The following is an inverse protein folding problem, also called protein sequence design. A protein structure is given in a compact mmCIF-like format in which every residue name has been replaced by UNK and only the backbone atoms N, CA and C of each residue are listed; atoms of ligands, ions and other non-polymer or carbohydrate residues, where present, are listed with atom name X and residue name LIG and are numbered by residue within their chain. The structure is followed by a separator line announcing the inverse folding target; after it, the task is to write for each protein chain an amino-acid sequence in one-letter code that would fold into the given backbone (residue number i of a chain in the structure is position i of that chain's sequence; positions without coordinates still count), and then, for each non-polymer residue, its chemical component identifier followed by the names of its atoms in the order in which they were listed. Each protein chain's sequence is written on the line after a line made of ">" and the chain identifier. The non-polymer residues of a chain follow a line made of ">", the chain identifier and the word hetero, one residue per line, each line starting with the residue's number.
data_IF_785630773504
#
_entry.id   IF_785630773504
#
_cell.length_a   1.000
_cell.length_b   1.000
_cell.length_c   1.000
_cell.angle_alpha   90.00
_cell.angle_beta   90.00
_cell.angle_gamma   90.00
#
_symmetry.space_group_name_H-M   'P 1'
#
loop_
_entity.id
_entity.type
_entity.pdbx_description
1 polymer ?
#
# COMPACT_ATOMS: atom_id res chain seq x y z
N UNK A 1 18.63 -3.47 30.69
CA UNK A 1 19.59 -2.13 31.18
C UNK A 1 20.27 -2.50 32.06
N UNK A 2 21.98 -2.52 31.79
CA UNK A 2 22.57 -2.63 32.88
C UNK A 2 23.51 -1.24 33.43
N UNK A 3 23.53 -0.85 34.58
CA UNK A 3 23.80 0.27 34.82
C UNK A 3 24.54 0.36 36.07
N UNK A 4 25.86 1.35 36.42
CA UNK A 4 26.60 1.08 37.55
C UNK A 4 26.25 2.43 38.14
N UNK A 5 25.61 1.86 39.41
CA UNK A 5 25.48 3.47 40.19
C UNK A 5 25.93 3.27 41.75
N UNK A 6 27.07 4.23 41.50
CA UNK A 6 28.36 4.88 43.07
C UNK A 6 27.66 5.18 44.02
N UNK A 7 26.18 5.56 44.22
CA UNK A 7 25.29 5.97 44.76
C UNK A 7 24.16 5.26 45.99
N UNK A 8 23.12 6.23 46.03
CA UNK A 8 22.31 5.42 47.20
C UNK A 8 20.71 4.85 46.17
N UNK A 9 20.91 5.46 44.90
CA UNK A 9 19.20 5.16 44.40
C UNK A 9 19.63 5.19 42.77
N UNK A 10 18.77 4.21 42.24
CA UNK A 10 18.83 4.68 40.30
C UNK A 10 16.91 4.85 40.43
N UNK A 11 16.82 5.63 39.38
CA UNK A 11 15.19 5.43 39.27
C UNK A 11 15.56 5.39 37.16
N UNK A 12 14.36 5.48 36.96
CA UNK A 12 14.04 5.14 35.39
C UNK A 12 12.43 5.46 35.21
N UNK A 13 12.30 6.28 34.73
CA UNK A 13 10.50 6.62 33.76
C UNK A 13 10.80 5.98 32.26
N UNK A 14 9.54 5.55 32.13
CA UNK A 14 8.75 5.94 30.88
C UNK A 14 8.59 6.68 30.30
N UNK A 15 8.94 7.30 29.23
CA UNK A 15 8.72 8.52 28.72
C UNK A 15 7.18 8.33 27.92
N UNK A 16 6.20 9.38 27.94
CA UNK A 16 5.09 9.52 27.57
C UNK A 16 5.04 9.02 25.89
N UNK A 17 5.80 9.17 25.20
CA UNK A 17 5.69 8.25 24.17
C UNK A 17 5.81 6.92 24.21
N UNK A 18 6.05 6.08 25.03
CA UNK A 18 6.88 4.91 25.30
C UNK A 18 5.54 4.10 26.19
N UNK A 19 4.47 4.75 27.05
CA UNK A 19 4.19 4.62 28.19
C UNK A 19 2.74 3.23 27.80
N UNK A 20 2.54 3.65 25.76
CA UNK A 20 1.33 2.76 25.72
C UNK A 20 2.13 1.10 25.39
N UNK A 21 2.99 1.07 25.06
CA UNK A 21 3.79 0.07 24.76
C UNK A 21 4.92 -0.98 25.25
N UNK A 22 5.42 0.34 25.92
CA UNK A 22 7.05 -0.13 27.39
C UNK A 22 6.63 0.15 28.36
N UNK A 23 7.15 -0.89 29.05
CA UNK A 23 6.66 -0.98 31.20
C UNK A 23 8.37 -1.52 31.20
N UNK A 24 8.53 -1.11 32.79
CA UNK A 24 9.78 -1.33 33.95
C UNK A 24 9.31 -2.62 34.02
N UNK A 25 9.69 -4.39 34.02
CA UNK A 25 9.29 -5.01 34.41
C UNK A 25 9.90 -5.55 35.77
N UNK A 26 11.00 -5.16 36.17
CA UNK A 26 11.47 -5.12 37.62
C UNK A 26 12.59 -4.37 37.47
N UNK A 27 13.07 -3.88 38.91
CA UNK A 27 14.73 -3.17 39.09
C UNK A 27 15.27 -4.02 39.93
N UNK A 28 16.37 -4.68 39.75
CA UNK A 28 17.40 -5.31 40.40
C UNK A 28 18.03 -4.68 40.67
N UNK A 29 18.73 -4.56 42.17
CA UNK A 29 20.05 -3.99 42.66
C UNK A 29 21.08 -5.11 43.64
N UNK A 30 22.15 -5.18 42.94
CA UNK A 30 23.18 -5.84 43.82
C UNK A 30 24.43 -4.60 44.12
N UNK A 31 24.46 -4.00 45.28
CA UNK A 31 25.59 -3.09 45.69
C UNK A 31 25.73 -2.04 44.25
N UNK A 32 26.65 -1.77 43.80
CA UNK A 32 26.77 -0.49 43.12
C UNK A 32 26.02 -0.56 41.32
N UNK A 33 25.39 -2.21 41.37
CA UNK A 33 25.02 -2.91 40.24
C UNK A 33 23.66 -2.71 40.32
N UNK A 34 22.92 -2.05 39.20
CA UNK A 34 21.59 -1.85 38.68
C UNK A 34 20.92 -2.83 37.83
N UNK A 35 20.56 -3.87 37.73
CA UNK A 35 20.04 -4.14 36.14
C UNK A 35 18.53 -3.66 36.32
N UNK A 36 17.96 -3.07 34.98
CA UNK A 36 16.62 -2.61 34.63
C UNK A 36 16.25 -3.67 33.70
N UNK A 37 14.93 -3.96 34.15
CA UNK A 37 14.41 -5.32 32.87
C UNK A 37 13.09 -4.57 32.66
N UNK A 38 13.09 -4.22 31.16
CA UNK A 38 11.88 -3.97 30.51
C UNK A 38 10.57 -4.79 29.76
N UNK A 39 9.35 -4.73 29.60
CA UNK A 39 8.83 -4.97 29.19
C UNK A 39 8.08 -4.24 27.97
N UNK A 40 8.56 -5.24 26.61
CA UNK A 40 7.42 -4.14 25.58
C UNK A 40 6.69 -4.98 24.97
N UNK A 41 5.17 -4.47 25.01
CA UNK A 41 4.04 -4.82 24.23
C UNK A 41 4.80 -5.44 22.44
N UNK A 42 3.95 -6.30 22.00
CA UNK A 42 3.86 -6.62 20.75
C UNK A 42 3.60 -4.87 19.74
N UNK A 43 4.38 -5.45 18.41
CA UNK A 43 4.46 -4.01 17.53
C UNK A 43 3.65 -4.72 16.70
N UNK A 44 2.16 -4.65 16.46
CA UNK A 44 1.29 -4.57 14.74
C UNK A 44 1.44 -3.55 14.05
N UNK A 45 2.21 -2.20 14.18
CA UNK A 45 2.35 -1.29 13.32
C UNK A 45 3.91 -1.21 13.37
N UNK A 46 4.33 0.33 12.49
CA UNK A 46 5.51 0.80 12.30
C UNK A 46 6.72 0.75 12.94
N UNK A 47 7.80 0.53 12.87
CA UNK A 47 8.92 0.97 13.63
C UNK A 47 8.74 1.67 14.51
N UNK A 48 8.89 1.59 16.39
CA UNK A 48 8.83 2.49 16.99
C UNK A 48 10.50 2.55 17.56
N UNK A 49 10.69 4.00 18.58
CA UNK A 49 11.51 3.74 19.59
C UNK A 49 11.08 5.04 20.43
N UNK A 50 11.95 4.87 21.69
CA UNK A 50 12.08 6.02 22.69
C UNK A 50 13.27 6.30 23.37
N UNK A 51 13.52 7.43 23.88
CA UNK A 51 14.68 7.82 24.93
C UNK A 51 14.15 7.63 26.09
N UNK A 52 14.99 6.51 26.73
CA UNK A 52 15.12 6.07 28.00
C UNK A 52 16.04 6.94 28.98
N UNK A 53 15.92 7.71 30.00
CA UNK A 53 16.35 8.46 30.82
C UNK A 53 16.68 7.64 31.81
N UNK A 54 18.20 7.46 32.71
CA UNK A 54 18.06 6.98 33.89
C UNK A 54 19.02 7.89 34.96
N UNK A 55 18.68 7.70 35.91
CA UNK A 55 19.20 8.80 37.44
C UNK A 55 19.83 8.06 38.20
N UNK A 56 20.68 8.39 38.39
CA UNK A 56 21.74 8.09 39.86
C UNK A 56 21.43 9.18 40.63
N UNK A 57 21.92 9.00 42.03
CA UNK A 57 21.85 10.03 43.05
C UNK A 57 23.12 9.50 43.80
N UNK A 58 24.25 10.26 44.42
CA UNK A 58 24.89 9.86 45.74
C UNK A 58 24.76 10.50 47.05
N UNK A 59 23.61 10.90 46.96
CA UNK A 59 22.78 11.62 47.62
C UNK A 59 23.07 13.41 48.32
N UNK A 60 24.52 13.79 47.00
CA UNK A 60 24.89 15.40 47.30
C UNK A 60 24.46 16.06 45.30
N UNK A 61 25.03 15.02 44.68
CA UNK A 61 24.03 15.14 43.35
C UNK A 61 23.82 14.32 42.28
N UNK A 62 22.87 14.46 41.38
CA UNK A 62 22.40 13.46 40.36
C UNK A 62 23.52 13.55 39.11
N UNK A 63 23.35 12.11 38.63
CA UNK A 63 24.09 11.94 37.35
C UNK A 63 22.63 11.31 36.56
N UNK A 64 23.30 11.42 35.26
CA UNK A 64 21.78 10.94 34.02
C UNK A 64 22.63 9.98 32.85
N UNK A 65 22.19 9.29 32.63
CA UNK A 65 22.48 8.41 31.70
C UNK A 65 21.18 8.49 30.65
N UNK A 66 21.55 7.90 28.93
CA UNK A 66 20.51 7.98 28.25
C UNK A 66 20.71 6.62 27.65
N UNK A 67 19.76 5.90 27.05
CA UNK A 67 19.73 4.90 25.74
C UNK A 67 18.20 5.21 25.47
N UNK A 68 18.95 4.71 23.89
CA UNK A 68 17.62 4.32 22.50
C UNK A 68 17.33 3.07 22.58
N UNK A 69 15.95 2.89 23.21
CA UNK A 69 15.19 1.64 23.01
C UNK A 69 14.50 1.71 21.07
N UNK A 70 14.52 0.93 20.33
CA UNK A 70 13.76 0.95 19.15
C UNK A 70 13.41 -0.62 19.35
N UNK A 71 12.09 -1.03 18.66
CA UNK A 71 11.32 -2.10 18.39
C UNK A 71 10.73 -2.58 16.80
N UNK A 72 11.42 -2.96 15.91
CA UNK A 72 10.76 -3.21 14.55
C UNK A 72 9.60 -3.53 14.80
N UNK A 73 8.57 -2.98 13.94
CA UNK A 73 7.47 -2.99 13.72
C UNK A 73 6.59 -4.45 12.18
N UNK A 74 5.66 -4.44 12.32
CA UNK A 74 5.23 -5.29 11.59
C UNK A 74 5.02 -4.20 10.32
N UNK A 75 4.85 -4.48 8.92
CA UNK A 75 4.73 -4.10 7.50
C UNK A 75 2.66 -4.15 7.85
N UNK A 76 2.28 -3.08 7.54
CA UNK A 76 1.02 -2.77 7.56
C UNK A 76 0.33 -3.02 5.87
N UNK A 77 -0.24 -4.00 6.02
CA UNK A 77 -1.26 -3.85 4.86
C UNK A 77 -2.41 -3.07 4.72
N UNK A 78 -2.51 -2.13 4.03
CA UNK A 78 -3.38 -0.74 3.52
C UNK A 78 -4.06 -0.64 2.73
N UNK A 79 -5.19 -0.11 2.50
CA UNK A 79 -5.71 0.34 1.01
C UNK A 79 -5.44 1.87 0.76
N UNK A 80 -4.77 2.24 -0.45
CA UNK A 80 -4.50 3.99 -0.11
C UNK A 80 -4.85 5.08 0.03
N UNK A 81 -6.34 5.06 0.29
CA UNK A 81 -6.87 5.87 1.12
C UNK A 81 -6.98 5.66 2.74
N UNK A 82 -6.67 4.56 3.18
CA UNK A 82 -6.33 4.81 5.14
C UNK A 82 -4.53 4.75 4.92
N UNK A 83 -4.12 4.52 3.92
CA UNK A 83 -2.54 4.94 4.33
C UNK A 83 -2.53 6.34 3.54
N UNK A 84 -2.67 7.24 3.21
CA UNK A 84 -3.16 8.98 2.69
C UNK A 84 -4.00 9.46 4.22
N UNK A 85 -4.56 8.75 4.94
CA UNK A 85 -5.09 9.41 6.10
C UNK A 85 -4.67 8.97 7.35
N UNK A 86 -2.84 8.11 7.48
CA UNK A 86 -2.21 7.99 8.35
C UNK A 86 -1.31 9.04 8.42
N UNK A 87 -0.86 9.48 9.73
CA UNK A 87 0.22 10.00 10.02
C UNK A 87 1.86 9.71 9.66
N UNK A 88 2.20 11.06 9.12
CA UNK A 88 3.76 10.83 8.72
C UNK A 88 4.60 10.12 9.89
N UNK A 89 5.34 8.76 9.38
CA UNK A 89 5.83 8.29 10.96
C UNK A 89 6.84 7.10 10.10
N UNK A 90 7.72 6.53 10.45
CA UNK A 90 8.76 5.28 10.41
C UNK A 90 7.99 4.22 10.02
N UNK A 91 6.39 4.13 10.17
CA UNK A 91 5.41 3.35 10.05
C UNK A 91 5.83 2.20 8.49
N UNK A 92 5.99 1.52 7.97
CA UNK A 92 6.15 0.54 6.42
C UNK A 92 4.81 0.09 6.51
N UNK A 93 4.39 0.64 5.17
CA UNK A 93 2.58 -0.03 4.63
C UNK A 93 2.93 -0.67 3.63
N UNK A 94 2.55 -1.81 3.27
CA UNK A 94 2.17 -2.95 1.93
C UNK A 94 0.92 -2.07 1.40
N UNK A 95 1.07 -1.83 0.00
CA UNK A 95 0.66 -0.79 -0.89
C UNK A 95 -0.19 -1.61 -2.48
N UNK A 96 -0.73 -2.59 -3.04
CA UNK A 96 -0.64 -2.94 -3.85
C UNK A 96 -1.78 -1.88 -5.23
N UNK A 97 -1.17 -1.49 -6.03
CA UNK A 97 -2.28 -1.32 -7.13
C UNK A 97 -1.58 -1.44 -8.30
N UNK A 98 -2.37 -0.40 -9.16
CA UNK A 98 -1.85 -0.49 -11.11
C UNK A 98 -1.33 0.99 -11.11
N UNK A 99 0.08 0.99 -11.34
CA UNK A 99 0.48 1.94 -12.06
C UNK A 99 -0.39 2.80 -13.02
N UNK A 100 -0.69 3.84 -12.71
CA UNK A 100 -1.31 4.77 -13.94
C UNK A 100 -0.98 5.85 -14.50
N UNK A 101 0.80 6.35 -13.69
CA UNK A 101 1.91 7.13 -14.80
C UNK A 101 3.13 6.90 -14.17
N UNK A 102 4.17 7.25 -14.86
CA UNK A 102 5.38 7.20 -14.76
C UNK A 102 6.07 8.64 -14.94
N UNK A 103 6.50 9.27 -14.06
CA UNK A 103 6.72 10.72 -13.66
C UNK A 103 8.31 10.55 -14.13
N UNK A 104 9.08 9.65 -13.60
CA UNK A 104 10.21 9.43 -13.85
C UNK A 104 10.78 8.08 -13.82
N UNK A 105 11.36 7.68 -14.79
CA UNK A 105 11.79 6.28 -14.99
C UNK A 105 13.39 5.66 -14.48
N UNK A 106 14.31 7.07 -14.49
CA UNK A 106 15.45 6.64 -13.46
C UNK A 106 15.24 6.64 -11.70
N UNK A 107 14.07 7.20 -11.69
CA UNK A 107 13.92 7.09 -10.31
C UNK A 107 13.07 6.39 -9.48
N UNK A 108 11.68 5.95 -10.38
CA UNK A 108 10.49 5.29 -9.96
C UNK A 108 9.89 6.18 -9.61
N UNK A 109 9.26 6.95 -9.92
CA UNK A 109 8.34 8.00 -9.47
C UNK A 109 7.31 7.80 -9.98
N UNK A 110 6.47 7.99 -9.31
CA UNK A 110 5.22 6.82 -10.37
C UNK A 110 3.79 7.19 -9.79
N UNK A 111 2.64 6.90 -10.14
CA UNK A 111 1.44 7.23 -9.38
C UNK A 111 1.01 5.94 -9.01
N UNK A 112 0.71 5.32 -7.36
CA UNK A 112 -0.05 3.73 -7.99
C UNK A 112 -1.27 4.06 -7.57
N UNK A 113 -2.78 3.35 -7.90
CA UNK A 113 -4.27 3.92 -7.73
C UNK A 113 -4.31 2.24 -7.19
N UNK A 114 -5.02 1.72 -6.20
CA UNK A 114 -5.88 0.76 -6.01
C UNK A 114 -7.28 0.83 -6.22
N UNK A 115 -8.36 -0.09 -5.22
CA UNK A 115 -10.40 0.48 -5.45
C UNK A 115 -10.32 1.45 -4.57
N UNK A 116 -9.41 2.32 -3.65
CA UNK A 116 -9.66 3.22 -2.60
C UNK A 116 -9.28 4.59 -3.01
N UNK A 117 -8.12 4.72 -3.85
CA UNK A 117 -7.42 6.12 -3.75
C UNK A 117 -6.26 5.66 -4.72
N UNK A 118 -5.50 7.03 -5.13
CA UNK A 118 -4.21 7.57 -5.73
C UNK A 118 -3.15 7.93 -5.15
N UNK A 119 -2.05 7.27 -4.93
CA UNK A 119 -1.30 8.01 -4.50
C UNK A 119 0.27 8.00 -5.00
N UNK A 120 1.30 9.28 -5.13
CA UNK A 120 2.46 9.25 -5.90
C UNK A 120 3.44 8.80 -4.92
N UNK A 121 4.17 8.07 -5.62
CA UNK A 121 5.22 7.03 -4.87
C UNK A 121 6.66 8.08 -5.17
N UNK A 122 7.35 8.47 -4.44
CA UNK A 122 8.73 9.26 -4.51
C UNK A 122 9.89 8.57 -4.26
N UNK A 123 9.94 7.43 -5.72
CA UNK A 123 10.93 6.66 -5.80
C UNK A 123 10.67 5.23 -5.46
N UNK A 124 11.17 4.39 -6.51
CA UNK A 124 11.30 2.94 -6.06
C UNK A 124 12.78 1.98 -5.89
N UNK A 125 13.25 1.64 -5.26
CA UNK A 125 15.03 1.21 -5.02
C UNK A 125 15.30 0.15 -6.20
N UNK A 126 16.06 0.69 -6.96
CA UNK A 126 16.51 0.09 -7.91
C UNK A 126 15.73 -0.25 -9.19
N UNK A 127 14.79 0.71 -9.00
CA UNK A 127 13.33 1.12 -10.16
C UNK A 127 13.76 1.13 -11.80
N UNK A 128 15.09 1.20 -12.24
CA UNK A 128 15.75 1.04 -13.77
C UNK A 128 15.76 -0.74 -14.14
N UNK A 129 16.48 -1.52 -13.36
CA UNK A 129 16.40 -2.78 -12.98
C UNK A 129 15.23 -3.42 -13.39
N UNK A 130 14.13 -2.82 -12.77
CA UNK A 130 12.70 -3.97 -12.00
C UNK A 130 11.69 -3.63 -13.48
N UNK A 131 11.88 -2.90 -15.00
CA UNK A 131 11.71 -3.00 -16.23
C UNK A 131 9.94 -3.10 -16.05
N UNK A 132 9.55 -1.91 -14.71
CA UNK A 132 7.99 -1.74 -14.51
C UNK A 132 7.69 -0.98 -15.95
N UNK A 133 6.24 -1.04 -16.18
CA UNK A 133 5.24 -0.05 -16.99
C UNK A 133 4.11 0.45 -16.28
N UNK A 134 3.50 1.00 -16.84
CA UNK A 134 2.11 1.74 -16.85
C UNK A 134 1.26 0.58 -17.18
N UNK A 135 0.42 0.64 -16.53
CA UNK A 135 -0.51 -0.77 -16.32
C UNK A 135 -0.24 -1.64 -15.67
N UNK A 136 0.91 -2.14 -14.82
CA UNK A 136 1.50 -2.93 -14.19
C UNK A 136 0.91 -2.97 -12.82
N UNK A 137 0.60 -3.98 -12.59
CA UNK A 137 -0.02 -4.22 -11.03
C UNK A 137 1.35 -4.63 -10.09
N UNK A 138 1.39 -3.75 -8.81
CA UNK A 138 2.58 -3.71 -8.21
C UNK A 138 2.69 -3.73 -6.62
N UNK A 139 3.18 -4.51 -6.04
CA UNK A 139 2.96 -4.50 -4.80
C UNK A 139 4.59 -3.40 -4.11
N UNK A 140 4.35 -2.81 -3.31
CA UNK A 140 5.66 -1.65 -2.71
C UNK A 140 5.24 -2.32 -1.01
N UNK A 141 6.47 -2.06 -0.58
CA UNK A 141 6.14 -1.50 0.99
C UNK A 141 7.10 -0.25 1.16
N UNK A 142 6.47 0.78 1.85
CA UNK A 142 7.08 1.94 2.04
C UNK A 142 6.68 2.99 3.01
N UNK A 143 7.16 4.05 3.69
CA UNK A 143 6.66 4.87 4.79
C UNK A 143 5.43 5.87 3.90
N UNK A 144 4.56 6.49 5.09
CA UNK A 144 4.07 7.82 4.93
C UNK A 144 4.84 8.92 5.25
N UNK A 145 5.25 9.59 3.55
CA UNK A 145 5.67 10.78 3.57
C UNK A 145 5.09 11.82 2.74
N UNK A 146 5.73 13.01 3.36
CA UNK A 146 4.99 14.30 2.56
C UNK A 146 6.41 15.36 2.27
N UNK A 147 5.84 15.74 1.10
CA UNK A 147 6.80 16.72 0.28
C UNK A 147 6.13 18.39 0.22
N UNK A 148 5.86 19.35 1.11
CA UNK A 148 5.28 20.56 0.65
C UNK A 148 4.25 20.31 1.15
N UNK A 149 3.76 19.54 2.26
CA UNK A 149 2.07 19.45 2.33
C UNK A 149 1.36 18.41 1.54
N UNK A 150 2.14 17.82 0.57
CA UNK A 150 1.76 16.82 -0.36
C UNK A 150 2.00 15.28 -0.13
N UNK A 151 0.82 14.23 0.40
CA UNK A 151 0.95 12.98 0.81
C UNK A 151 1.88 11.95 -0.42
N UNK A 152 2.63 11.54 0.32
CA UNK A 152 3.74 10.37 -0.99
C UNK A 152 4.11 9.22 -0.17
N UNK A 153 4.45 8.32 -0.92
CA UNK A 153 5.22 7.15 -0.45
C UNK A 153 6.58 7.19 -0.21
N UNK A 154 7.62 7.31 0.49
CA UNK A 154 8.89 7.60 0.66
C UNK A 154 9.58 5.94 1.20
N UNK A 155 10.71 5.90 0.08
CA UNK A 155 11.27 4.97 0.31
C UNK A 155 11.03 3.67 0.16
N UNK A 156 10.36 3.80 -0.74
CA UNK A 156 9.52 2.46 -1.41
C UNK A 156 10.82 1.37 -1.73
N UNK A 157 10.40 -0.30 -1.81
CA UNK A 157 10.72 -1.29 -1.81
C UNK A 157 9.84 -1.76 -2.79
N UNK A 158 9.80 -2.54 -3.98
CA UNK A 158 9.27 -3.54 -5.10
C UNK A 158 9.51 -4.87 -4.45
N UNK A 159 8.28 -5.20 -3.88
CA UNK A 159 7.91 -6.73 -3.21
C UNK A 159 7.28 -7.48 -4.47
N UNK A 160 6.91 -6.94 -5.35
CA UNK A 160 6.19 -8.08 -6.32
C UNK A 160 5.47 -7.23 -7.33
N UNK A 161 5.63 -7.92 -8.60
CA UNK A 161 4.75 -7.53 -9.77
C UNK A 161 4.34 -8.39 -10.76
N UNK A 162 3.16 -8.25 -10.96
CA UNK A 162 2.21 -9.16 -11.75
C UNK A 162 2.51 -7.81 -13.12
N UNK A 163 2.43 -8.18 -14.35
CA UNK A 163 3.21 -7.93 -15.89
C UNK A 163 1.63 -7.82 -15.96
N UNK A 164 1.16 -6.63 -16.33
CA UNK A 164 0.11 -6.32 -17.47
C UNK A 164 0.03 -6.50 -18.74
N UNK A 165 -0.04 -7.35 -20.00
CA UNK A 165 -0.25 -6.94 -21.38
C UNK A 165 -1.14 -6.16 -21.74
N UNK A 166 -0.63 -5.22 -22.58
CA UNK A 166 -1.24 -4.62 -23.23
C UNK A 166 -1.99 -5.60 -24.98
N UNK A 167 -3.19 -5.70 -25.28
CA UNK A 167 -3.99 -6.05 -26.38
C UNK A 167 -5.49 -5.66 -26.67
N UNK A 168 -5.74 -5.86 -27.98
CA UNK A 168 -6.82 -5.65 -28.42
C UNK A 168 -7.88 -6.70 -27.73
N UNK A 169 -8.95 -6.74 -28.28
CA UNK A 169 -10.39 -7.70 -27.99
C UNK A 169 -9.94 -8.71 -28.78
N UNK A 170 -9.50 -8.55 -30.04
CA UNK A 170 -9.58 -9.69 -30.50
C UNK A 170 -8.77 -10.56 -30.47
N UNK A 171 -7.72 -10.14 -29.95
CA UNK A 171 -6.25 -11.25 -29.39
C UNK A 171 -6.54 -11.67 -28.20
N UNK A 172 -7.30 -11.27 -27.29
CA UNK A 172 -7.71 -11.26 -26.03
C UNK A 172 -8.80 -12.61 -26.31
N UNK A 173 -9.79 -12.76 -27.50
CA UNK A 173 -10.42 -14.05 -27.85
C UNK A 173 -9.77 -14.99 -27.96
N UNK A 174 -8.78 -14.99 -28.64
CA UNK A 174 -7.72 -15.87 -28.78
C UNK A 174 -7.24 -17.28 -27.81
N UNK A 175 -6.85 -16.37 -27.02
CA UNK A 175 -6.37 -16.54 -25.31
C UNK A 175 -7.05 -17.64 -24.43
N UNK A 176 -6.22 -18.78 -24.18
CA UNK A 176 -6.80 -19.39 -22.84
C UNK A 176 -7.37 -18.73 -21.69
N UNK A 177 -8.27 -19.39 -20.76
CA UNK A 177 -8.63 -18.84 -19.66
C UNK A 177 -7.89 -18.70 -18.89
N UNK A 178 -7.42 -17.71 -17.66
CA UNK A 178 -6.47 -17.68 -17.14
C UNK A 178 -6.86 -16.62 -15.53
N UNK A 179 -6.38 -17.53 -14.28
CA UNK A 179 -6.54 -16.31 -13.28
C UNK A 179 -5.37 -15.99 -13.04
N UNK A 180 -4.15 -15.66 -13.51
CA UNK A 180 -3.04 -15.05 -13.44
C UNK A 180 -2.61 -14.56 -14.46
N UNK A 181 -2.95 -14.16 -15.92
CA UNK A 181 -3.23 -13.52 -16.71
C UNK A 181 -3.68 -12.02 -17.03
N UNK A 182 -2.99 -11.14 -16.83
CA UNK A 182 -4.01 -9.73 -17.13
C UNK A 182 -3.57 -9.09 -18.35
N UNK A 183 -4.59 -8.28 -19.01
CA UNK A 183 -4.80 -8.02 -20.73
C UNK A 183 -5.54 -6.62 -20.07
N UNK A 184 -4.74 -5.56 -20.63
CA UNK A 184 -5.27 -4.16 -20.56
C UNK A 184 -5.47 -3.83 -22.10
N UNK A 185 -7.05 -3.85 -22.36
CA UNK A 185 -8.00 -3.09 -23.51
C UNK A 185 -8.41 -1.89 -23.38
N UNK A 186 -8.67 -1.38 -24.49
CA UNK A 186 -9.69 -0.44 -24.53
C UNK A 186 -11.01 -0.77 -25.71
N UNK A 187 -11.97 -0.35 -25.77
CA UNK A 187 -12.99 -0.85 -26.29
C UNK A 187 -14.47 0.24 -26.31
N UNK A 188 -14.87 0.71 -26.76
CA UNK A 188 -16.99 1.27 -26.95
C UNK A 188 -17.27 0.70 -26.25
N UNK A 189 -18.35 1.28 -25.35
CA UNK A 189 -19.22 0.59 -24.56
C UNK A 189 -20.39 0.39 -25.32
N UNK A 190 -20.81 -0.79 -25.84
CA UNK A 190 -22.07 -0.72 -26.53
C UNK A 190 -23.15 -1.18 -25.59
N UNK A 191 -22.95 -1.81 -24.45
CA UNK A 191 -23.98 -1.81 -23.22
C UNK A 191 -23.41 -2.07 -21.47
N UNK A 192 -24.71 -1.43 -20.73
CA UNK A 192 -24.30 -1.91 -19.88
C UNK A 192 -25.45 -1.93 -18.74
N UNK A 193 -25.14 -3.60 -18.33
CA UNK A 193 -26.22 -4.71 -18.31
C UNK A 193 -26.15 -4.27 -16.40
N UNK A 194 -25.17 -4.05 -16.03
CA UNK A 194 -25.41 -3.65 -14.36
C UNK A 194 -24.48 -2.50 -14.09
N UNK A 195 -25.01 -1.23 -13.27
CA UNK A 195 -24.23 -0.15 -13.06
C UNK A 195 -23.91 -0.24 -11.97
N UNK A 196 -24.17 -0.85 -11.04
CA UNK A 196 -23.96 -1.05 -9.40
C UNK A 196 -21.92 -2.19 -9.52
N UNK A 197 -21.89 -3.08 -10.56
CA UNK A 197 -20.94 -4.12 -10.23
C UNK A 197 -19.85 -4.04 -11.98
N UNK A 198 -20.41 -2.90 -12.78
CA UNK A 198 -20.20 -2.44 -13.73
C UNK A 198 -19.64 -3.53 -14.97
N UNK A 199 -20.71 -4.37 -15.33
CA UNK A 199 -20.93 -5.48 -16.29
C UNK A 199 -21.50 -4.74 -17.40
N UNK A 200 -20.99 -4.98 -18.59
CA UNK A 200 -20.81 -4.05 -19.87
C UNK A 200 -20.20 -4.87 -20.95
N UNK A 201 -20.70 -4.33 -22.14
CA UNK A 201 -19.80 -5.02 -23.28
C UNK A 201 -18.81 -4.09 -23.82
N UNK A 202 -17.62 -3.96 -24.23
CA UNK A 202 -16.34 -3.97 -25.20
C UNK A 202 -16.63 -3.88 -26.56
N UNK A 203 -16.52 -3.33 -27.71
CA UNK A 203 -16.74 -3.31 -28.93
C UNK A 203 -15.39 -2.93 -29.15
N UNK A 204 -14.30 -3.36 -29.99
CA UNK A 204 -12.77 -3.05 -31.05
C UNK A 204 -12.83 -3.55 -32.55
N UNK A 205 -12.51 -2.91 -33.33
CA UNK A 205 -13.31 -3.16 -34.86
C UNK A 205 -14.78 -3.97 -35.14
N UNK A 206 -14.53 -5.26 -35.29
CA UNK A 206 -15.24 -6.31 -35.49
C UNK A 206 -15.42 -7.31 -34.11
N UNK A 207 -14.63 -7.11 -33.18
CA UNK A 207 -14.73 -8.12 -32.09
C UNK A 207 -15.45 -7.04 -31.07
N UNK A 208 -16.42 -7.82 -30.07
CA UNK A 208 -16.48 -7.54 -29.00
C UNK A 208 -16.92 -9.20 -27.95
N UNK A 209 -17.05 -8.22 -26.38
CA UNK A 209 -16.41 -9.30 -25.35
C UNK A 209 -17.33 -8.33 -24.32
N UNK A 210 -17.54 -9.25 -23.63
CA UNK A 210 -18.49 -9.00 -21.96
C UNK A 210 -17.17 -8.88 -20.86
N UNK A 211 -17.75 -7.83 -20.50
CA UNK A 211 -17.05 -7.81 -19.00
C UNK A 211 -17.78 -8.22 -18.01
N UNK A 212 -17.51 -8.92 -17.10
CA UNK A 212 -17.99 -9.42 -15.71
C UNK A 212 -17.23 -8.84 -14.77
N UNK A 213 -17.93 -7.35 -14.15
CA UNK A 213 -17.25 -7.05 -13.41
C UNK A 213 -16.22 -5.86 -13.88
N UNK A 214 -16.71 -4.86 -13.99
CA UNK A 214 -15.42 -3.12 -13.93
C UNK A 214 -15.73 -2.53 -12.38
N UNK A 215 -14.72 -2.88 -11.73
CA UNK A 215 -14.38 -2.41 -10.62
C UNK A 215 -13.70 -1.00 -10.48
N UNK A 216 -13.83 -0.13 -9.02
CA UNK A 216 -13.12 0.93 -9.21
C UNK A 216 -11.62 1.09 -9.39
N UNK A 217 -11.36 -0.50 -8.91
CA UNK A 217 -9.74 -0.31 -9.03
C UNK A 217 -9.23 -1.82 -8.45
N UNK A 218 -7.61 -2.10 -8.07
CA UNK A 218 -7.57 -3.35 -7.79
C UNK A 218 -7.65 -3.41 -6.52
N UNK A 219 -7.70 -4.67 -5.79
CA UNK A 219 -8.31 -5.05 -4.83
C UNK A 219 -9.19 -5.40 -4.01
N UNK A 220 -10.62 -4.12 -5.19
CA UNK A 220 -11.96 -4.26 -4.22
C UNK A 220 -12.18 -5.54 -4.17
N UNK A 221 -12.89 -5.40 -2.96
CA UNK A 221 -14.13 -6.54 -2.36
C UNK A 221 -15.21 -5.98 -1.69
N UNK A 222 -16.21 -6.97 -1.94
CA UNK A 222 -17.49 -6.46 -1.19
C UNK A 222 -18.43 -5.56 -1.64
N UNK A 223 -18.92 -4.30 -0.99
CA UNK A 223 -19.53 -3.02 -1.64
C UNK A 223 -18.55 -2.30 -2.34
N UNK A 224 -17.27 -2.38 -1.88
CA UNK A 224 -15.90 -1.54 -2.86
C UNK A 224 -16.17 -1.79 -3.95
N UNK A 225 -16.57 -2.82 -4.85
CA UNK A 225 -16.48 -3.67 -6.18
C UNK A 225 -18.16 -2.67 -6.53
N UNK A 226 -18.58 -1.59 -5.73
CA UNK A 226 -19.92 -1.10 -6.72
C UNK A 226 -19.73 0.22 -7.23
N UNK A 227 -20.21 1.02 -8.08
CA UNK A 227 -20.59 2.25 -8.68
C UNK A 227 -19.59 2.80 -9.08
N UNK A 228 -19.04 2.04 -9.53
CA UNK A 228 -17.84 2.78 -10.47
C UNK A 228 -18.53 3.52 -11.86
N UNK A 229 -19.73 3.01 -12.29
CA UNK A 229 -20.29 3.48 -13.38
C UNK A 229 -20.94 5.16 -13.39
N UNK A 230 -21.33 5.34 -12.20
CA UNK A 230 -22.04 6.62 -11.50
C UNK A 230 -20.61 7.58 -11.21
N UNK A 231 -20.22 6.84 -10.55
CA UNK A 231 -19.18 7.76 -9.60
C UNK A 231 -18.18 8.36 -10.82
N UNK A 232 -17.88 7.51 -12.44
CA UNK A 232 -17.13 8.37 -13.49
C UNK A 232 -17.87 8.75 -14.28
N UNK A 233 -19.48 8.85 -14.73
CA UNK A 233 -20.19 9.30 -15.26
C UNK A 233 -19.78 8.55 -16.74
N UNK A 234 -19.45 7.02 -16.68
CA UNK A 234 -19.73 6.40 -17.73
C UNK A 234 -21.05 5.64 -18.03
N UNK A 235 -21.08 6.31 -19.85
CA UNK A 235 -21.85 5.44 -20.16
C UNK A 235 -21.63 5.32 -21.80
N UNK A 236 -22.46 4.43 -22.42
CA UNK A 236 -22.77 4.05 -23.57
C UNK A 236 -22.18 5.02 -24.69
N UNK A 237 -21.41 4.28 -25.52
CA UNK A 237 -20.53 5.08 -26.36
C UNK A 237 -19.31 5.66 -26.24
N UNK A 238 -18.89 5.55 -24.47
CA UNK A 238 -17.38 6.00 -24.06
C UNK A 238 -16.32 4.99 -24.77
N UNK A 239 -15.44 5.36 -24.75
CA UNK A 239 -14.16 4.49 -24.60
C UNK A 239 -13.77 4.25 -23.65
N UNK A 240 -13.72 2.85 -22.76
CA UNK A 240 -12.70 2.26 -21.62
C UNK A 240 -12.11 1.32 -21.77
N UNK A 241 -10.97 1.91 -20.76
CA UNK A 241 -9.81 1.00 -20.81
C UNK A 241 -9.78 0.20 -19.53
N UNK A 242 -9.76 -1.26 -19.57
CA UNK A 242 -10.10 -2.52 -18.42
C UNK A 242 -8.77 -2.88 -18.49
N UNK A 243 -8.43 -3.01 -17.10
CA UNK A 243 -7.42 -4.36 -16.86
C UNK A 243 -8.57 -5.29 -16.71
N UNK A 244 -8.22 -6.81 -17.17
CA UNK A 244 -8.54 -7.56 -17.10
C UNK A 244 -8.32 -8.80 -17.17
N UNK A 245 -8.55 -10.14 -16.19
CA UNK A 245 -8.15 -11.66 -16.93
C UNK A 245 -9.16 -11.93 -18.22
N UNK A 246 -8.72 -12.92 -18.84
CA UNK A 246 -9.53 -13.78 -19.78
C UNK A 246 -10.06 -14.49 -19.12
N UNK A 247 -11.60 -15.00 -19.29
CA UNK A 247 -12.16 -16.23 -18.97
C UNK A 247 -13.28 -16.63 -19.49
N UNK A 248 -14.10 -17.17 -19.71
CA UNK A 248 -15.21 -18.03 -20.06
C UNK A 248 -16.47 -18.59 -19.22
N UNK A 249 -17.56 -18.21 -19.23
CA UNK A 249 -18.79 -18.34 -18.82
C UNK A 249 -19.46 -18.94 -19.74
N UNK A 250 -20.26 -20.81 -18.89
CA UNK A 250 -20.70 -21.88 -19.86
C UNK A 250 -20.37 -21.75 -21.84
N UNK A 251 -19.08 -21.60 -21.94
CA UNK A 251 -18.22 -21.43 -23.25
C UNK A 251 -18.00 -20.23 -23.58
N UNK A 252 -18.97 -19.19 -23.14
CA UNK A 252 -18.86 -17.96 -23.71
C UNK A 252 -18.06 -17.04 -23.28
N UNK A 253 -17.09 -16.45 -23.73
CA UNK A 253 -15.62 -15.40 -23.66
C UNK A 253 -16.13 -14.47 -23.00
N UNK A 254 -15.59 -13.94 -22.26
CA UNK A 254 -15.36 -12.62 -21.06
C UNK A 254 -14.29 -12.48 -20.43
N UNK A 255 -14.31 -10.96 -20.31
CA UNK A 255 -13.64 -10.44 -18.80
C UNK A 255 -14.03 -10.70 -17.85
N UNK A 256 -12.82 -11.03 -16.87
CA UNK A 256 -13.60 -11.47 -15.42
C UNK A 256 -12.66 -10.53 -14.66
N UNK A 257 -13.52 -9.64 -13.93
CA UNK A 257 -13.12 -8.92 -12.71
C UNK A 257 -12.29 -7.39 -13.01
N UNK A 258 -12.81 -7.00 -14.20
CA UNK A 258 -12.07 -6.09 -14.41
C UNK A 258 -11.88 -4.97 -13.74
N UNK A 259 -10.60 -4.80 -13.97
CA UNK A 259 -10.36 -2.68 -13.21
C UNK A 259 -10.73 -1.68 -14.07
N UNK A 260 -11.01 -0.45 -13.46
CA UNK A 260 -10.77 0.27 -14.54
C UNK A 260 -9.34 0.91 -13.91
N UNK A 261 -9.53 1.45 -15.72
CA UNK A 261 -8.17 2.02 -15.43
C UNK A 261 -7.68 3.54 -16.06
N UNK A 262 -9.03 3.55 -17.53
CA UNK A 262 -9.19 4.97 -17.97
C UNK A 262 -10.62 4.58 -18.84
N UNK A 263 -11.12 6.41 -19.11
CA UNK A 263 -12.28 5.99 -19.86
C UNK A 263 -12.14 7.60 -20.50
N UNK A 264 -12.63 7.66 -21.92
CA UNK A 264 -12.66 8.98 -22.97
C UNK A 264 -14.18 8.85 -23.02
N UNK A 265 -14.99 9.99 -22.91
CA UNK A 265 -16.64 10.22 -23.25
C UNK A 265 -16.37 10.62 -25.08
N UNK A 266 -17.81 9.78 -25.34
CA UNK A 266 -18.10 9.55 -26.68
C UNK A 266 -18.47 11.16 -27.08
N UNK A 267 -17.91 11.54 -28.27
CA UNK A 267 -17.70 13.56 -28.43
C UNK A 267 -19.64 13.74 -28.81
#
# INVERSE_FOLDING_TARGET
>A
AYLTCKGQGASVDIPEDAKSWLSISSVESAGEEVVVKFKAAANAGGDRGTTIIFRTTDGKKEYTTETTLSQTGAIVDASVAEFLAAAVSDTQYRLTGVITKIDNSTYGNLYLRDFSGETYVYGIDGFREKNLKVGDIITIVGKRAEYKGTPQVGGAVLESVIPVTVSTIAEVLTKPDSDHDYYMLTGEITSITSKDYGNLYLKDGDSEIYVYGCYPGYGATGDDRKGLIEAKGIKVGDHLTVIAKKSSYKGTAQLANGIYFSHESAK
#
